data_IF_756977489458
#
_entry.id   IF_756977489458
#
_cell.length_a   1.000
_cell.length_b   1.000
_cell.length_c   1.000
_cell.angle_alpha   90.00
_cell.angle_beta   90.00
_cell.angle_gamma   90.00
#
_symmetry.space_group_name_H-M   'P 1'
#
loop_
_entity.id
_entity.type
_entity.pdbx_description
1 polymer ?
#
# COMPACT_ATOMS: atom_id res chain seq x y z
N UNK A 1 -13.24 19.09 0.51
CA UNK A 1 -13.56 18.28 1.18
C UNK A 1 -12.72 17.69 2.14
N UNK A 2 -13.37 16.64 3.31
CA UNK A 2 -12.23 16.62 4.22
C UNK A 2 -11.43 15.17 3.71
N UNK A 3 -10.29 15.38 3.46
CA UNK A 3 -9.42 14.30 3.72
C UNK A 3 -9.58 12.85 4.54
N UNK A 4 -9.74 11.69 3.75
CA UNK A 4 -9.70 10.69 4.66
C UNK A 4 -8.81 9.77 4.72
N UNK A 5 -8.59 9.18 5.28
CA UNK A 5 -6.88 7.95 5.87
C UNK A 5 -7.39 7.21 4.40
N UNK A 6 -8.19 7.06 3.69
CA UNK A 6 -7.92 5.90 2.38
C UNK A 6 -7.52 7.30 1.12
N UNK A 7 -7.88 8.21 1.11
CA UNK A 7 -7.62 9.60 -0.27
C UNK A 7 -6.29 9.84 0.46
N UNK A 8 -5.69 9.93 1.30
CA UNK A 8 -4.66 10.30 2.07
C UNK A 8 -3.65 8.96 1.46
N UNK A 9 -3.41 7.62 1.65
CA UNK A 9 -2.77 6.54 1.75
C UNK A 9 -2.48 6.55 0.27
N UNK A 10 -4.22 7.06 -0.62
CA UNK A 10 -3.90 6.91 -2.40
C UNK A 10 -3.34 7.86 -3.17
N UNK A 11 -3.38 8.88 -2.35
CA UNK A 11 -2.42 10.15 -2.62
C UNK A 11 -0.82 9.98 -2.48
N UNK A 12 -0.66 8.84 -1.43
CA UNK A 12 0.86 8.67 -1.16
C UNK A 12 1.17 7.91 -2.28
N UNK A 13 0.50 6.76 -2.31
CA UNK A 13 0.94 5.73 -3.25
C UNK A 13 1.19 6.31 -4.69
N UNK A 14 0.58 7.20 -4.97
CA UNK A 14 0.74 7.77 -6.74
C UNK A 14 1.99 8.73 -6.45
N UNK A 15 2.48 9.18 -5.38
CA UNK A 15 3.08 10.03 -5.08
C UNK A 15 4.79 9.92 -5.32
N UNK A 16 4.88 8.00 -4.37
CA UNK A 16 5.70 6.98 -4.53
C UNK A 16 6.21 6.85 -5.72
N UNK A 17 5.04 5.96 -6.92
CA UNK A 17 5.71 6.03 -8.05
C UNK A 17 5.94 6.93 -8.64
N UNK A 18 5.56 8.07 -8.63
CA UNK A 18 6.19 9.62 -9.47
C UNK A 18 7.55 9.86 -9.08
N UNK A 19 7.81 9.54 -8.04
CA UNK A 19 9.16 10.11 -7.57
C UNK A 19 10.30 8.48 -8.40
N UNK A 20 9.80 7.53 -8.04
CA UNK A 20 10.40 6.14 -8.46
C UNK A 20 10.46 6.52 -10.16
N UNK A 21 9.71 6.97 -10.91
CA UNK A 21 9.93 7.14 -12.18
C UNK A 21 11.00 8.52 -12.98
N UNK A 22 11.02 9.42 -11.59
CA UNK A 22 11.54 10.34 -11.84
C UNK A 22 13.19 10.33 -11.41
N UNK A 23 13.29 9.54 -10.73
CA UNK A 23 14.46 8.78 -10.08
C UNK A 23 15.22 8.06 -11.95
N UNK A 24 13.94 7.14 -11.98
CA UNK A 24 15.04 6.41 -13.62
C UNK A 24 15.21 7.46 -14.63
N UNK A 25 13.96 8.38 -15.06
CA UNK A 25 14.71 9.56 -16.08
C UNK A 25 15.75 10.46 -15.66
N UNK A 26 16.13 10.44 -14.55
CA UNK A 26 17.63 10.94 -14.14
C UNK A 26 18.94 10.62 -14.13
N UNK A 27 18.72 9.28 -14.28
CA UNK A 27 19.89 7.57 -14.25
C UNK A 27 19.82 7.65 -15.47
N UNK A 28 19.41 8.25 -16.76
CA UNK A 28 19.29 8.13 -18.23
C UNK A 28 20.79 8.63 -18.93
N UNK A 29 21.44 7.80 -19.73
CA UNK A 29 22.69 8.43 -20.13
C UNK A 29 22.42 9.14 -21.26
N UNK A 30 22.98 10.18 -21.46
CA UNK A 30 22.61 11.43 -22.82
C UNK A 30 21.46 12.28 -22.95
N UNK A 31 21.11 12.61 -21.10
CA UNK A 31 19.78 13.58 -20.92
C UNK A 31 21.07 15.03 -20.96
N UNK A 32 20.32 15.99 -21.43
CA UNK A 32 20.58 17.49 -21.47
C UNK A 32 20.82 18.07 -20.00
N UNK A 33 22.16 18.71 -19.33
CA UNK A 33 21.91 19.29 -18.12
C UNK A 33 20.46 20.05 -17.67
N UNK A 34 20.02 21.02 -18.74
CA UNK A 34 18.59 21.32 -18.59
C UNK A 34 17.76 21.03 -18.19
N UNK A 35 17.64 19.26 -19.06
CA UNK A 35 16.73 18.71 -19.33
C UNK A 35 16.69 17.77 -17.54
N UNK A 36 18.03 17.73 -17.18
CA UNK A 36 18.22 16.85 -15.76
C UNK A 36 17.56 17.96 -14.43
N UNK A 37 18.28 18.85 -14.23
CA UNK A 37 17.59 20.07 -13.79
C UNK A 37 15.92 20.09 -13.89
N UNK A 38 15.78 19.71 -14.62
CA UNK A 38 13.98 20.54 -14.80
C UNK A 38 13.40 18.79 -13.85
N UNK A 39 13.97 17.70 -14.20
CA UNK A 39 13.80 16.63 -13.59
C UNK A 39 13.73 16.51 -11.92
N UNK A 40 14.79 16.96 -11.70
CA UNK A 40 15.13 16.85 -10.26
C UNK A 40 14.17 18.26 -9.35
N UNK A 41 13.74 18.89 -10.02
CA UNK A 41 13.49 19.77 -9.46
C UNK A 41 11.56 19.81 -9.43
N UNK A 42 11.18 18.45 -10.70
CA UNK A 42 9.89 18.10 -10.73
C UNK A 42 9.97 17.05 -9.22
N UNK A 43 11.03 16.21 -8.90
CA UNK A 43 11.44 15.08 -8.08
C UNK A 43 10.98 15.45 -7.09
N UNK A 44 11.89 17.06 -6.50
CA UNK A 44 12.18 17.38 -5.38
C UNK A 44 10.79 18.23 -4.71
N UNK A 45 10.31 18.55 -5.25
CA UNK A 45 8.65 18.56 -5.34
C UNK A 45 7.80 17.66 -5.40
N UNK A 46 7.98 16.72 -5.75
CA UNK A 46 6.88 15.66 -5.50
C UNK A 46 7.46 14.92 -4.19
N UNK A 47 8.69 14.81 -3.92
CA UNK A 47 9.28 14.57 -2.07
C UNK A 47 8.82 15.34 -1.45
N UNK A 48 9.06 16.82 -1.38
CA UNK A 48 8.27 17.27 -0.48
C UNK A 48 6.74 16.92 -0.14
N UNK A 49 5.91 16.90 -1.53
CA UNK A 49 4.27 16.64 -1.03
C UNK A 49 4.90 15.64 -0.75
N UNK A 50 5.03 13.98 -0.73
CA UNK A 50 5.14 13.03 -0.07
C UNK A 50 5.30 12.94 1.65
N UNK A 51 6.00 13.99 1.73
CA UNK A 51 6.27 13.98 3.40
C UNK A 51 5.45 14.92 3.61
N UNK A 52 4.73 16.02 3.13
CA UNK A 52 3.70 16.29 3.78
C UNK A 52 2.20 15.70 3.74
N UNK A 53 2.15 14.65 2.85
CA UNK A 53 1.07 13.39 2.99
C UNK A 53 1.62 12.27 3.95
N UNK A 54 2.68 12.09 4.12
CA UNK A 54 3.07 11.37 5.23
C UNK A 54 2.79 12.16 6.71
N UNK A 55 2.98 12.97 7.25
CA UNK A 55 3.07 14.08 8.27
C UNK A 55 1.00 14.20 8.11
N UNK A 56 0.51 13.97 7.56
CA UNK A 56 -0.61 14.39 7.29
C UNK A 56 -1.42 12.97 7.67
N UNK A 57 -0.87 11.94 7.25
CA UNK A 57 -1.34 10.47 7.74
C UNK A 57 -0.90 10.30 9.37
N UNK A 58 0.13 10.90 9.51
CA UNK A 58 0.39 10.73 11.07
C UNK A 58 -0.57 11.35 12.07
N UNK A 59 -0.38 13.03 11.65
CA UNK A 59 -1.60 13.33 12.30
C UNK A 59 -2.98 12.91 12.63
N UNK A 60 -3.33 12.33 11.28
CA UNK A 60 -4.52 11.26 11.15
C UNK A 60 -4.70 10.77 11.91
N UNK A 61 -4.01 9.68 12.14
CA UNK A 61 -3.74 8.15 12.90
C UNK A 61 -3.49 8.75 14.35
N UNK A 62 -2.31 9.64 14.88
CA UNK A 62 -2.29 10.44 16.37
C UNK A 62 -3.68 11.04 16.53
N UNK A 63 -4.71 11.67 16.20
CA UNK A 63 -5.86 12.18 16.03
C UNK A 63 -7.12 11.30 16.62
N UNK A 64 -6.60 9.97 15.54
CA UNK A 64 -7.76 8.88 15.68
C UNK A 64 -7.41 8.01 16.97
N UNK A 65 -6.36 7.92 17.29
CA UNK A 65 -5.97 7.16 18.82
C UNK A 65 -6.15 8.12 19.69
N UNK A 66 -6.57 9.17 20.22
CA UNK A 66 -7.02 9.89 20.83
C UNK A 66 -8.12 10.49 21.20
N UNK A 67 -9.19 9.59 19.81
CA UNK A 67 -10.58 10.10 19.65
C UNK A 67 -11.25 11.33 19.05
N UNK A 68 -10.01 12.08 18.89
CA UNK A 68 -9.95 13.40 18.50
C UNK A 68 -11.18 13.67 17.24
N UNK A 69 -10.43 12.57 15.92
CA UNK A 69 -11.32 12.27 14.57
C UNK A 69 -12.52 11.48 14.79
N UNK A 70 -13.41 12.24 14.71
CA UNK A 70 -15.10 11.43 14.52
C UNK A 70 -15.03 11.17 12.69
N UNK A 71 -14.23 9.78 13.60
CA UNK A 71 -15.28 8.77 12.00
C UNK A 71 -16.48 8.45 12.69
N UNK A 72 -17.49 9.20 11.25
CA UNK A 72 -18.80 9.10 10.93
C UNK A 72 -19.33 8.02 11.25
N UNK A 73 -19.57 7.92 12.88
CA UNK A 73 -20.50 5.93 13.26
C UNK A 73 -22.41 7.10 13.37
N UNK A 74 -22.95 6.73 12.57
CA UNK A 74 -24.17 7.53 13.10
C UNK A 74 -25.03 6.60 14.08
N UNK A 75 -24.27 5.83 14.91
CA UNK A 75 -25.96 5.33 15.56
C UNK A 75 -24.42 5.09 16.95
N UNK A 76 -24.52 5.90 17.71
CA UNK A 76 -24.60 5.86 19.24
C UNK A 76 -25.45 4.72 20.06
N UNK A 77 -25.52 3.08 20.04
CA UNK A 77 -25.86 2.48 20.95
C UNK A 77 -25.53 2.54 22.08
N UNK A 78 -26.05 2.72 23.21
CA UNK A 78 -25.86 2.13 24.52
C UNK A 78 -25.99 0.82 24.67
N UNK A 79 -24.28 0.16 24.99
CA UNK A 79 -24.18 -1.26 24.76
C UNK A 79 -24.70 -1.54 26.54
N UNK A 80 -25.69 -2.35 26.57
CA UNK A 80 -26.09 -3.14 27.70
C UNK A 80 -26.05 -4.27 27.33
N UNK A 81 -25.12 -4.67 26.40
CA UNK A 81 -24.87 -6.29 26.21
C UNK A 81 -23.32 -6.58 26.02
N UNK A 82 -23.31 -7.81 26.52
CA UNK A 82 -21.52 -7.97 27.04
C UNK A 82 -21.12 -8.87 26.13
N UNK A 83 -22.61 -9.44 25.19
CA UNK A 83 -21.84 -10.49 23.80
C UNK A 83 -21.11 -9.23 22.83
N UNK A 84 -19.83 -8.75 22.69
CA UNK A 84 -19.13 -8.33 21.82
C UNK A 84 -18.50 -9.08 21.63
N UNK A 85 -18.61 -9.54 20.36
CA UNK A 85 -17.73 -11.04 19.39
C UNK A 85 -16.17 -9.78 19.17
N UNK A 86 -15.52 -10.79 19.31
CA UNK A 86 -13.93 -10.30 19.81
C UNK A 86 -13.44 -9.44 18.61
N UNK A 87 -12.70 -8.41 19.33
CA UNK A 87 -12.06 -7.90 18.12
C UNK A 87 -10.94 -8.50 17.40
N UNK A 88 -11.22 -9.86 17.53
CA UNK A 88 -9.53 -10.76 16.80
C UNK A 88 -10.30 -10.91 15.45
N UNK A 89 -11.32 -10.82 15.18
CA UNK A 89 -11.88 -11.24 13.59
C UNK A 89 -11.33 -9.35 12.86
N UNK A 90 -11.42 -8.72 13.36
CA UNK A 90 -11.18 -7.23 12.72
C UNK A 90 -9.79 -7.50 13.01
N UNK A 91 -8.98 -7.72 13.60
CA UNK A 91 -7.19 -7.75 13.58
C UNK A 91 -7.43 -9.13 12.49
N UNK A 92 -7.20 -9.65 13.01
CA UNK A 92 -7.24 -11.04 11.34
C UNK A 92 -7.46 -10.55 10.26
N UNK A 93 -8.33 -9.65 9.92
CA UNK A 93 -8.49 -9.43 8.66
C UNK A 93 -7.32 -8.14 8.48
N UNK A 94 -7.29 -7.10 9.07
CA UNK A 94 -6.64 -6.48 9.45
C UNK A 94 -5.27 -6.63 8.90
N UNK A 95 -4.58 -7.84 9.42
CA UNK A 95 -3.34 -8.53 9.54
C UNK A 95 -2.95 -9.22 7.68
N UNK A 96 -4.15 -10.24 7.12
CA UNK A 96 -4.70 -10.49 6.31
C UNK A 96 -4.08 -9.23 5.06
N UNK A 97 -4.91 -8.51 5.22
CA UNK A 97 -5.11 -7.45 4.16
C UNK A 97 -3.28 -6.54 4.02
N UNK A 98 -2.90 -6.84 5.28
CA UNK A 98 -1.95 -5.54 5.52
C UNK A 98 -0.39 -7.36 4.63
N UNK A 99 -0.64 -8.20 4.73
CA UNK A 99 0.37 -9.24 3.83
C UNK A 99 -0.36 -9.72 2.82
N UNK A 100 -1.35 -9.36 2.14
CA UNK A 100 -1.98 -9.39 0.46
C UNK A 100 -0.83 -8.10 -0.14
N UNK A 101 -1.38 -6.85 0.86
CA UNK A 101 -0.39 -5.95 -0.15
C UNK A 101 0.51 -5.79 -0.30
N UNK A 102 1.85 -6.45 0.59
CA UNK A 102 3.05 -6.76 0.28
C UNK A 102 3.42 -7.90 -0.28
N UNK A 103 2.34 -8.88 -0.02
CA UNK A 103 2.77 -10.18 -1.87
C UNK A 103 2.59 -9.28 -3.04
N UNK A 104 1.52 -8.35 -3.26
CA UNK A 104 1.25 -7.93 -4.37
C UNK A 104 2.39 -6.76 -4.93
N UNK A 105 2.97 -6.17 -4.11
CA UNK A 105 4.22 -5.42 -4.28
C UNK A 105 5.06 -5.79 -4.65
N UNK A 106 5.65 -7.03 -3.45
CA UNK A 106 6.88 -8.24 -3.96
C UNK A 106 6.45 -8.85 -5.71
N UNK A 107 5.51 -9.16 -5.54
CA UNK A 107 4.90 -9.66 -6.96
C UNK A 107 5.37 -8.87 -8.52
N UNK A 108 5.19 -7.44 -8.26
CA UNK A 108 5.38 -6.37 -9.26
C UNK A 108 6.63 -5.95 -9.35
N UNK A 109 7.31 -6.46 -7.97
CA UNK A 109 8.99 -6.00 -8.16
C UNK A 109 9.97 -7.49 -8.82
N UNK A 110 9.31 -8.88 -8.53
CA UNK A 110 9.97 -10.13 -9.16
C UNK A 110 9.45 -9.92 -11.15
N UNK A 111 8.08 -9.25 -11.34
CA UNK A 111 7.87 -9.48 -12.77
C UNK A 111 8.60 -8.60 -13.07
N UNK A 112 9.40 -7.21 -12.91
CA UNK A 112 10.12 -6.29 -13.13
C UNK A 112 11.35 -6.65 -13.59
N UNK A 113 12.24 -7.35 -12.36
CA UNK A 113 13.26 -8.47 -12.72
C UNK A 113 13.07 -9.26 -13.41
N UNK A 114 12.40 -9.78 -14.01
CA UNK A 114 11.92 -10.78 -14.91
C UNK A 114 12.12 -10.31 -16.30
N UNK A 115 11.66 -8.95 -16.33
CA UNK A 115 11.97 -8.29 -17.38
C UNK A 115 13.04 -7.40 -18.06
N UNK A 116 13.72 -7.35 -17.09
CA UNK A 116 15.52 -6.97 -17.33
C UNK A 116 16.20 -8.15 -18.41
N UNK A 117 16.60 -7.72 -19.36
CA UNK A 117 17.54 -8.06 -20.49
C UNK A 117 19.31 -8.08 -19.80
N UNK A 118 19.63 -7.78 -19.24
CA UNK A 118 20.84 -7.50 -18.46
C UNK A 118 21.40 -8.81 -17.49
N UNK A 119 20.37 -10.06 -17.09
CA UNK A 119 20.87 -10.80 -16.38
C UNK A 119 20.58 -12.35 -17.07
N UNK A 120 21.30 -13.60 -16.46
CA UNK A 120 21.28 -14.46 -17.22
C UNK A 120 20.17 -15.30 -17.37
N UNK A 121 19.79 -15.81 -18.22
CA UNK A 121 18.56 -17.03 -18.43
C UNK A 121 18.38 -17.56 -17.58
N UNK A 122 18.90 -18.09 -16.25
CA UNK A 122 18.99 -18.87 -15.47
C UNK A 122 18.83 -18.15 -14.35
N UNK A 123 18.84 -16.65 -13.89
CA UNK A 123 18.35 -16.27 -12.52
C UNK A 123 16.83 -15.38 -13.19
N UNK A 124 16.87 -15.06 -14.50
CA UNK A 124 15.00 -14.72 -14.83
C UNK A 124 14.29 -16.39 -14.85
N UNK A 125 15.16 -17.24 -15.07
CA UNK A 125 13.65 -18.62 -14.54
C UNK A 125 13.72 -18.53 -13.08
N UNK A 126 14.83 -18.50 -12.58
CA UNK A 126 14.55 -18.44 -11.41
C UNK A 126 13.49 -17.86 -10.81
N UNK A 127 14.00 -16.14 -10.94
CA UNK A 127 12.65 -15.14 -10.71
C UNK A 127 11.50 -15.50 -11.19
N UNK A 128 11.13 -16.15 -12.18
CA UNK A 128 9.97 -16.58 -12.62
C UNK A 128 8.90 -17.58 -11.83
N UNK A 129 9.73 -18.54 -11.53
CA UNK A 129 9.69 -19.94 -10.31
C UNK A 129 9.26 -18.83 -9.07
N UNK A 130 9.68 -17.90 -8.62
CA UNK A 130 9.36 -16.89 -7.55
C UNK A 130 7.78 -16.22 -7.84
N UNK A 131 7.91 -15.46 -8.85
CA UNK A 131 6.91 -15.02 -9.31
C UNK A 131 5.55 -15.78 -9.49
N UNK A 132 5.55 -17.13 -9.61
CA UNK A 132 4.37 -18.27 -9.52
C UNK A 132 4.07 -18.24 -8.16
N UNK A 133 5.20 -18.68 -7.06
CA UNK A 133 4.77 -18.89 -5.96
C UNK A 133 4.24 -17.74 -5.24
N UNK A 134 4.80 -16.52 -5.43
CA UNK A 134 4.48 -15.13 -5.21
C UNK A 134 2.59 -14.85 -5.44
N UNK A 135 2.72 -15.08 -7.00
CA UNK A 135 1.41 -14.82 -6.96
C UNK A 135 0.36 -15.48 -6.04
N UNK A 136 0.73 -16.94 -5.74
CA UNK A 136 0.04 -18.28 -5.61
C UNK A 136 -0.25 -17.88 -4.06
N UNK A 137 0.62 -17.20 -3.57
CA UNK A 137 0.31 -16.62 -1.99
C UNK A 137 -0.56 -15.53 -1.90
N UNK A 138 -0.40 -14.81 -2.76
CA UNK A 138 -1.30 -13.52 -3.12
C UNK A 138 -2.89 -13.79 -3.33
N UNK A 139 -3.19 -15.06 -3.96
CA UNK A 139 -4.33 -15.92 -4.19
C UNK A 139 -4.83 -16.27 -3.12
N UNK A 140 -3.75 -16.89 -2.37
CA UNK A 140 -4.29 -17.60 -0.63
C UNK A 140 -4.61 -16.60 0.19
N UNK A 141 -3.99 -15.32 -0.12
CA UNK A 141 -4.03 -14.05 1.12
C UNK A 141 -5.51 -13.46 0.55
N UNK A 142 -6.04 -13.31 -0.71
CA UNK A 142 -7.18 -13.12 -1.22
C UNK A 142 -8.44 -13.84 -0.90
N UNK A 143 -8.05 -15.10 -1.11
CA UNK A 143 -9.17 -16.04 -0.42
C UNK A 143 -9.18 -16.32 1.36
N UNK A 144 -8.00 -15.89 1.71
CA UNK A 144 -8.31 -15.92 3.32
C UNK A 144 -9.19 -14.44 3.90
N UNK A 145 -8.86 -13.27 2.94
CA UNK A 145 -9.27 -11.87 3.53
C UNK A 145 -11.17 -11.91 3.13
N UNK A 146 -11.64 -12.52 2.19
CA UNK A 146 -12.87 -13.04 1.43
C UNK A 146 -13.65 -14.26 2.63
N UNK A 147 -12.44 -15.19 3.26
CA UNK A 147 -12.92 -16.00 3.99
C UNK A 147 -13.32 -15.37 5.71
N UNK A 148 -13.19 -14.52 6.26
CA UNK A 148 -12.48 -13.66 7.23
C UNK A 148 -13.70 -13.05 7.19
N UNK A 149 -14.17 -12.13 5.83
CA UNK A 149 -15.03 -11.48 5.61
C UNK A 149 -16.83 -12.39 5.53
N UNK A 150 -16.35 -13.35 5.50
CA UNK A 150 -18.09 -14.32 5.13
C UNK A 150 -18.29 -14.91 6.80
N UNK A 151 -17.15 -15.29 7.59
CA UNK A 151 -17.23 -15.88 8.81
C UNK A 151 -18.11 -14.90 10.26
N UNK A 152 -17.45 -13.96 9.43
CA UNK A 152 -17.83 -12.10 10.22
C UNK A 152 -19.32 -12.30 9.99
N UNK A 153 -20.22 -12.21 9.07
CA UNK A 153 -21.20 -11.95 8.61
C UNK A 153 -22.30 -13.41 9.06
N UNK A 154 -21.93 -14.39 9.18
CA UNK A 154 -22.31 -15.30 9.77
C UNK A 154 -22.42 -15.59 10.97
N UNK A 155 -21.94 -14.57 11.71
CA UNK A 155 -22.38 -14.56 13.62
C UNK A 155 -23.40 -13.59 13.86
N UNK A 156 -24.22 -13.45 13.16
CA UNK A 156 -25.46 -12.33 13.54
C UNK A 156 -26.98 -13.16 13.38
#
# INVERSE_FOLDING_TARGET
MAETLGSLVDKLSIKNLRIWHLDEALEEEGISTSKREELKAKRDLADKQRQDLTDEVDGFLGAALRGEVRIRDEKIKLYTNTNVSSSDAIKKLGEAVSELAFRNIKLWHLEDEARRTDLPDSTIVQTKRRIDSTNQERNDLMDKVDKILLSSSDEK
#
